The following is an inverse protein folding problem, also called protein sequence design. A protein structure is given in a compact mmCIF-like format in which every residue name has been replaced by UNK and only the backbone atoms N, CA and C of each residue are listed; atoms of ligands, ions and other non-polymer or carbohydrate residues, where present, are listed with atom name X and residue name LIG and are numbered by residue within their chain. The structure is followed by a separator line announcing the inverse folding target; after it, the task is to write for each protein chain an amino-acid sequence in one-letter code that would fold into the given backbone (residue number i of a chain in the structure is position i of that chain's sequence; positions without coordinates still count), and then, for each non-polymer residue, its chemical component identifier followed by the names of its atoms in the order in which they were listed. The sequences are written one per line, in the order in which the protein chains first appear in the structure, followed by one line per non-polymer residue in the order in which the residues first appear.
data_IF_516258209699
#
_entry.id   IF_516258209699
#
_cell.length_a   1.000
_cell.length_b   1.000
_cell.length_c   1.000
_cell.angle_alpha   90.00
_cell.angle_beta   90.00
_cell.angle_gamma   90.00
#
_symmetry.space_group_name_H-M   'P 1'
#
loop_
_entity.id
_entity.type
_entity.pdbx_description
1 polymer ?
#
# COMPACT_ATOMS: atom_id res chain seq x y z
N UNK A 1 -17.36 10.94 11.34
CA UNK A 1 -15.54 11.18 11.85
C UNK A 1 -15.02 9.91 10.99
N UNK A 2 -13.95 10.59 10.25
CA UNK A 2 -13.20 10.02 8.84
C UNK A 2 -12.40 8.97 9.81
N UNK A 3 -11.84 8.04 9.10
CA UNK A 3 -10.92 7.31 9.55
C UNK A 3 -9.61 8.14 9.22
N UNK A 4 -8.74 7.59 10.05
CA UNK A 4 -7.06 8.25 9.96
C UNK A 4 -6.27 7.44 10.21
N UNK A 5 -5.34 6.80 8.84
CA UNK A 5 -3.82 5.99 9.04
C UNK A 5 -3.23 6.64 9.27
N UNK A 6 -2.13 7.14 10.04
CA UNK A 6 -1.41 7.79 9.84
C UNK A 6 -1.20 9.15 9.33
N UNK A 7 -2.72 9.70 9.98
CA UNK A 7 -2.72 11.24 9.31
C UNK A 7 -3.15 11.25 7.90
N UNK A 8 -3.16 9.66 6.94
CA UNK A 8 -3.94 9.96 6.40
C UNK A 8 -5.38 9.79 6.10
N UNK A 9 -6.16 10.51 5.31
CA UNK A 9 -7.17 10.07 5.40
C UNK A 9 -7.93 9.29 4.76
N UNK A 10 -8.57 8.50 5.61
CA UNK A 10 -9.47 7.09 4.61
C UNK A 10 -10.84 7.50 5.12
N UNK A 11 -11.78 7.29 3.86
CA UNK A 11 -13.15 6.87 3.60
C UNK A 11 -13.49 5.37 4.12
N UNK A 12 -14.72 5.29 5.11
CA UNK A 12 -14.96 3.73 4.86
C UNK A 12 -16.42 3.64 4.00
N UNK A 13 -15.63 2.70 2.78
CA UNK A 13 -16.41 2.22 2.35
C UNK A 13 -17.75 1.54 2.58
N UNK A 14 -17.16 0.31 2.80
CA UNK A 14 -18.76 -0.25 3.79
C UNK A 14 -17.83 -1.59 4.77
N UNK A 15 -18.92 -2.01 5.47
CA UNK A 15 -18.65 -3.33 6.36
C UNK A 15 -19.27 -4.29 5.99
N UNK A 16 -17.85 -5.40 5.58
CA UNK A 16 -18.54 -6.29 4.67
C UNK A 16 -19.26 -7.20 5.41
N UNK A 17 -20.18 -8.00 4.02
CA UNK A 17 -20.66 -9.11 4.81
C UNK A 17 -21.20 -10.04 3.61
N UNK A 18 -21.30 -11.38 4.31
CA UNK A 18 -20.75 -11.89 3.35
C UNK A 18 -22.63 -12.12 3.20
N UNK A 19 -22.76 -12.98 1.76
CA UNK A 19 -24.24 -13.57 1.19
C UNK A 19 -24.55 -14.62 2.38
N UNK A 20 -25.67 -14.87 2.54
CA UNK A 20 -26.45 -15.55 3.21
C UNK A 20 -27.73 -16.17 2.93
N UNK A 21 -28.36 -17.49 3.58
CA UNK A 21 -29.28 -18.08 2.93
C UNK A 21 -30.13 -17.52 3.63
N UNK A 22 -31.75 -18.31 3.07
CA UNK A 22 -32.87 -18.01 4.28
C UNK A 22 -33.07 -18.11 5.42
N UNK A 23 -31.92 -18.97 5.50
CA UNK A 23 -32.04 -19.35 7.05
C UNK A 23 -30.90 -18.15 7.82
N UNK A 24 -30.43 -17.45 7.44
CA UNK A 24 -28.77 -16.63 7.55
C UNK A 24 -27.91 -16.86 8.00
N UNK A 25 -27.43 -18.44 7.23
CA UNK A 25 -26.35 -19.00 7.14
C UNK A 25 -25.04 -17.98 5.99
N UNK A 26 -24.01 -18.34 6.28
CA UNK A 26 -23.49 -18.10 5.42
C UNK A 26 -22.94 -19.27 3.68
N UNK A 27 -23.63 -18.56 2.81
CA UNK A 27 -23.28 -19.32 1.59
C UNK A 27 -21.63 -19.53 1.51
N UNK A 28 -21.59 -21.06 1.68
CA UNK A 28 -20.06 -21.37 1.14
C UNK A 28 -20.07 -22.29 0.13
N UNK A 29 -18.68 -22.08 -0.72
CA UNK A 29 -18.71 -22.51 -2.24
C UNK A 29 -17.05 -23.22 -2.09
N UNK A 30 -17.20 -24.53 -2.39
CA UNK A 30 -16.05 -25.33 -1.92
C UNK A 30 -15.29 -25.47 -3.82
N UNK A 31 -14.02 -25.38 -4.17
CA UNK A 31 -14.00 -26.00 -5.54
C UNK A 31 -13.32 -26.81 -5.78
N UNK A 32 -14.18 -27.24 -6.76
CA UNK A 32 -14.00 -28.73 -7.84
C UNK A 32 -12.40 -28.86 -7.95
N UNK A 33 -11.77 -29.49 -7.24
CA UNK A 33 -9.89 -30.12 -7.71
C UNK A 33 -10.19 -30.72 -8.64
N UNK A 34 -9.86 -30.61 -9.91
CA UNK A 34 -9.74 -32.20 -11.12
C UNK A 34 -8.85 -32.57 -11.18
N UNK A 35 -8.74 -34.27 -10.54
CA UNK A 35 -7.36 -35.18 -10.80
C UNK A 35 -6.71 -35.06 -11.41
N UNK A 36 -6.76 -34.56 -12.49
CA UNK A 36 -4.88 -34.30 -13.23
C UNK A 36 -4.01 -33.07 -12.99
N UNK A 37 -4.26 -32.45 -12.12
CA UNK A 37 -3.31 -31.10 -11.60
C UNK A 37 -2.98 -31.95 -10.06
N UNK A 38 -2.43 -33.12 -10.62
CA UNK A 38 -1.18 -33.51 -9.27
C UNK A 38 0.08 -32.86 -9.64
N UNK A 39 0.61 -31.88 -9.41
CA UNK A 39 1.82 -31.33 -9.05
C UNK A 39 1.73 -31.50 -8.27
N UNK A 40 3.27 -32.34 -7.56
CA UNK A 40 3.79 -32.69 -6.39
C UNK A 40 4.42 -31.11 -5.66
N UNK A 41 3.71 -30.89 -5.26
CA UNK A 41 4.25 -30.15 -3.66
C UNK A 41 2.83 -29.73 -2.80
N UNK A 42 3.02 -29.60 -1.89
CA UNK A 42 2.21 -29.65 -0.17
C UNK A 42 1.01 -28.73 -0.78
N UNK A 43 -0.35 -29.04 -0.48
CA UNK A 43 -1.53 -28.28 -0.71
C UNK A 43 -1.92 -27.43 -0.16
N UNK A 44 -1.05 -26.22 -0.06
CA UNK A 44 -1.34 -24.66 0.59
C UNK A 44 -2.41 -24.99 1.42
N UNK A 45 -2.90 -25.32 2.29
CA UNK A 45 -4.34 -25.33 2.91
C UNK A 45 -5.38 -24.43 3.09
N UNK A 46 -5.23 -23.00 2.34
CA UNK A 46 -6.07 -22.49 1.77
C UNK A 46 -6.96 -23.07 0.34
N UNK A 47 -6.29 -23.94 -0.40
CA UNK A 47 -7.09 -24.57 -1.57
C UNK A 47 -8.17 -24.76 -1.91
N UNK A 48 -8.62 -25.57 -1.05
CA UNK A 48 -9.57 -26.09 -0.60
C UNK A 48 -11.10 -25.31 -0.34
N UNK A 49 -11.08 -24.31 -0.01
CA UNK A 49 -12.15 -23.74 0.40
C UNK A 49 -12.53 -24.45 1.86
N UNK A 50 -13.76 -23.68 2.56
CA UNK A 50 -14.64 -22.85 1.96
C UNK A 50 -14.63 -22.15 1.98
N UNK A 51 -15.10 -20.94 1.15
CA UNK A 51 -15.11 -19.04 0.67
C UNK A 51 -16.05 -18.92 0.81
N UNK A 52 -16.49 -17.59 1.16
CA UNK A 52 -17.29 -16.80 0.86
C UNK A 52 -17.81 -16.11 -0.36
N UNK A 53 -18.98 -15.72 -0.80
CA UNK A 53 -19.29 -14.87 -1.53
C UNK A 53 -19.59 -13.32 -1.06
N UNK A 54 -19.10 -12.10 -1.57
CA UNK A 54 -19.77 -10.81 -0.88
C UNK A 54 -19.83 -9.69 -1.76
N UNK A 55 -20.17 -8.45 -1.92
CA UNK A 55 -19.45 -7.66 -2.53
C UNK A 55 -19.97 -5.90 -1.91
N UNK A 56 -19.01 -4.92 -2.68
CA UNK A 56 -19.11 -3.93 -2.37
C UNK A 56 -19.60 -3.10 -3.34
N UNK A 57 -20.18 -1.65 -3.01
CA UNK A 57 -20.41 -0.64 -4.29
C UNK A 57 -19.77 -0.38 -4.94
N UNK A 58 -19.93 -0.08 -5.90
CA UNK A 58 -19.40 0.24 -7.32
C UNK A 58 -18.25 1.42 -6.84
N UNK A 59 -16.87 1.34 -6.99
CA UNK A 59 -15.88 1.89 -6.95
C UNK A 59 -14.85 1.79 -7.89
N UNK A 60 -14.94 2.86 -9.22
CA UNK A 60 -13.60 2.28 -9.90
C UNK A 60 -11.98 2.98 -9.20
N UNK A 61 -11.94 3.89 -8.71
CA UNK A 61 -11.16 4.88 -8.14
C UNK A 61 -9.73 3.77 -7.45
N UNK A 62 -8.79 4.68 -8.36
CA UNK A 62 -6.94 3.76 -7.99
C UNK A 62 -7.17 4.78 -6.59
N UNK A 63 -6.26 3.91 -5.98
CA UNK A 63 -5.61 4.42 -4.20
C UNK A 63 -5.19 3.30 -3.07
N UNK A 64 -5.08 3.04 -2.47
CA UNK A 64 -5.02 2.31 -1.26
C UNK A 64 -6.01 1.70 -0.47
N UNK A 65 -6.23 0.32 0.10
CA UNK A 65 -7.05 0.59 1.05
C UNK A 65 -6.76 -0.72 1.95
N UNK A 66 -7.57 -0.86 3.07
CA UNK A 66 -7.58 -1.75 4.57
C UNK A 66 -8.10 -2.28 4.86
N UNK A 67 -8.50 -3.42 5.11
CA UNK A 67 -9.13 -4.36 6.06
C UNK A 67 -8.83 -4.21 7.33
N UNK A 68 -9.92 -3.83 8.14
CA UNK A 68 -10.01 -3.77 9.32
C UNK A 68 -10.63 -4.65 9.64
N UNK A 69 -10.05 -5.61 10.87
CA UNK A 69 -11.34 -6.45 11.62
C UNK A 69 -11.29 -6.32 13.15
N UNK A 70 -12.47 -6.12 13.94
CA UNK A 70 -12.52 -5.57 15.18
C UNK A 70 -11.62 -4.67 15.49
N UNK A 71 -11.03 -3.78 14.94
CA UNK A 71 -10.72 -2.55 15.16
C UNK A 71 -8.89 -2.71 14.78
N UNK A 72 -9.01 -3.69 14.15
CA UNK A 72 -7.22 -3.87 13.65
C UNK A 72 -7.10 -3.93 12.77
N UNK A 73 -5.88 -3.39 11.77
CA UNK A 73 -5.23 -3.26 10.64
C UNK A 73 -4.99 -4.84 10.17
N UNK A 74 -5.85 -5.30 9.50
CA UNK A 74 -5.11 -6.79 8.77
C UNK A 74 -4.59 -6.93 7.68
N UNK A 75 -5.44 -6.07 7.12
CA UNK A 75 -4.82 -6.10 5.06
C UNK A 75 -4.36 -4.37 4.76
N UNK A 76 -2.98 -4.69 3.92
CA UNK A 76 -3.30 -3.34 3.08
C UNK A 76 -2.95 -3.63 1.92
N UNK A 77 -3.60 -3.27 0.68
CA UNK A 77 -3.48 -3.06 -0.35
C UNK A 77 -3.39 -2.11 -1.46
N UNK A 78 -2.97 -1.82 -2.79
CA UNK A 78 -2.94 -1.08 -3.81
C UNK A 78 -3.63 -1.29 -4.57
N UNK A 79 -4.63 -0.40 -5.40
CA UNK A 79 -5.45 -0.91 -6.66
C UNK A 79 -5.89 0.11 -7.32
N UNK A 80 -5.54 -0.47 -8.61
CA UNK A 80 -6.33 0.56 -9.50
C UNK A 80 -7.58 0.70 -9.92
N UNK A 81 -8.64 -0.25 -9.12
CA UNK A 81 -9.58 -0.07 -9.45
C UNK A 81 -10.58 -1.25 -8.22
N UNK A 82 -10.89 -0.12 -7.22
CA UNK A 82 -11.29 -1.06 -6.12
C UNK A 82 -12.68 -1.98 -6.31
N UNK A 83 -13.60 -2.13 -7.06
CA UNK A 83 -14.68 -2.69 -7.62
C UNK A 83 -13.93 -3.96 -8.30
N UNK A 84 -12.84 -4.09 -9.37
CA UNK A 84 -12.17 -5.18 -9.88
C UNK A 84 -11.50 -5.80 -8.45
N UNK A 85 -10.72 -5.29 -7.99
CA UNK A 85 -9.76 -6.39 -6.60
C UNK A 85 -10.69 -6.90 -5.81
N UNK A 86 -11.62 -6.10 -5.41
CA UNK A 86 -12.36 -6.98 -4.62
C UNK A 86 -13.34 -7.87 -5.04
N UNK A 87 -14.40 -7.08 -5.70
CA UNK A 87 -15.57 -7.94 -6.08
C UNK A 87 -15.40 -9.75 -7.41
N UNK A 88 -14.28 -8.71 -8.48
CA UNK A 88 -13.84 -10.15 -8.99
C UNK A 88 -12.64 -10.58 -8.17
N UNK A 89 -12.49 -10.01 -7.10
CA UNK A 89 -11.10 -11.02 -6.97
C UNK A 89 -11.13 -11.61 -5.43
N UNK A 90 -11.39 -11.57 -4.28
CA UNK A 90 -11.47 -12.07 -3.07
C UNK A 90 -13.04 -11.95 -2.22
N UNK A 91 -13.94 -11.33 -3.10
CA UNK A 91 -15.12 -11.39 -3.04
C UNK A 91 -16.07 -12.65 -3.51
N UNK A 92 -15.13 -12.62 -5.01
CA UNK A 92 -15.93 -14.00 -5.32
C UNK A 92 -14.86 -14.67 -5.87
N UNK A 93 -14.20 -15.65 -5.49
CA UNK A 93 -13.49 -16.96 -6.12
C UNK A 93 -13.57 -17.17 -6.96
N UNK A 94 -12.64 -17.20 -8.15
CA UNK A 94 -13.18 -17.60 -9.28
C UNK A 94 -12.82 -19.10 -9.57
N UNK A 95 -13.88 -20.14 -10.13
CA UNK A 95 -13.52 -21.40 -10.20
C UNK A 95 -12.09 -22.00 -10.69
N UNK A 96 -11.13 -21.09 -11.42
CA UNK A 96 -10.14 -21.43 -12.50
C UNK A 96 -8.82 -20.97 -11.79
N UNK A 97 -8.80 -20.11 -10.68
CA UNK A 97 -7.65 -18.96 -10.38
C UNK A 97 -6.53 -19.90 -9.70
N UNK A 98 -5.75 -19.46 -10.54
CA UNK A 98 -3.61 -20.28 -10.00
C UNK A 98 -3.94 -19.52 -8.28
N UNK A 99 -3.57 -20.44 -7.37
CA UNK A 99 -3.26 -19.78 -6.47
C UNK A 99 -2.79 -18.69 -6.10
N UNK A 100 -3.56 -17.33 -5.56
CA UNK A 100 -2.96 -16.08 -5.26
C UNK A 100 -3.51 -15.90 -3.92
N UNK A 101 -3.04 -14.63 -2.91
CA UNK A 101 -3.20 -14.10 -1.97
C UNK A 101 -4.74 -13.93 -1.46
N UNK A 102 -5.73 -13.81 -2.93
CA UNK A 102 -7.07 -13.54 -3.05
C UNK A 102 -7.64 -14.63 -2.42
N UNK A 103 -7.50 -16.01 -2.47
CA UNK A 103 -7.92 -17.05 -1.50
C UNK A 103 -7.91 -17.23 -0.49
N UNK A 104 -6.35 -16.88 -0.09
CA UNK A 104 -6.17 -16.84 1.32
C UNK A 104 -6.53 -15.51 2.10
N UNK A 105 -7.20 -14.19 1.39
CA UNK A 105 -7.82 -13.09 2.51
C UNK A 105 -9.46 -14.17 2.44
N UNK A 106 -9.83 -14.37 1.35
CA UNK A 106 -11.43 -14.67 1.40
C UNK A 106 -11.49 -15.89 2.45
N UNK A 107 -10.50 -16.70 2.37
CA UNK A 107 -10.62 -17.62 3.62
C UNK A 107 -10.40 -17.73 4.92
N UNK A 108 -9.85 -16.14 4.83
CA UNK A 108 -9.21 -15.67 6.17
C UNK A 108 -11.05 -14.94 6.81
N UNK A 109 -11.40 -14.47 6.10
CA UNK A 109 -12.82 -13.43 5.56
C UNK A 109 -13.40 -14.16 5.97
N UNK A 110 -14.47 -15.87 5.60
CA UNK A 110 -14.86 -16.87 5.75
C UNK A 110 -14.97 -16.99 7.48
N UNK A 111 -13.58 -17.26 8.02
CA UNK A 111 -13.23 -17.29 9.31
C UNK A 111 -13.58 -15.97 10.31
N UNK A 112 -13.39 -15.19 9.92
CA UNK A 112 -13.45 -13.65 10.59
C UNK A 112 -15.78 -13.46 10.71
N UNK A 113 -16.48 -14.09 9.44
CA UNK A 113 -17.73 -13.40 9.56
C UNK A 113 -18.38 -14.76 10.05
N UNK A 114 -17.60 -16.06 10.39
CA UNK A 114 -18.32 -17.19 11.42
C UNK A 114 -18.32 -16.48 12.81
N UNK A 115 -16.93 -16.22 13.21
CA UNK A 115 -16.83 -15.51 14.30
C UNK A 115 -17.81 -14.05 15.18
N UNK A 116 -18.13 -13.67 14.13
CA UNK A 116 -18.98 -12.46 14.37
C UNK A 116 -17.88 -11.36 14.08
N UNK A 117 -17.50 -11.29 13.73
CA UNK A 117 -16.25 -10.23 13.36
C UNK A 117 -16.66 -9.03 12.51
N UNK A 118 -16.52 -7.78 12.98
CA UNK A 118 -16.62 -6.61 12.12
C UNK A 118 -15.40 -6.36 11.71
N UNK A 119 -15.96 -6.36 9.82
CA UNK A 119 -15.08 -6.43 8.95
C UNK A 119 -14.90 -4.96 8.22
N UNK A 120 -14.51 -4.06 8.44
CA UNK A 120 -14.66 -2.60 7.81
C UNK A 120 -13.60 -2.60 6.32
N UNK A 121 -14.15 -2.28 5.39
CA UNK A 121 -13.15 -1.96 4.22
C UNK A 121 -12.99 -0.23 4.12
N UNK A 122 -11.70 0.43 4.30
CA UNK A 122 -11.62 1.74 4.36
C UNK A 122 -10.54 2.08 2.56
N UNK A 123 -10.64 2.65 2.38
CA UNK A 123 -9.97 3.56 1.26
C UNK A 123 -9.61 5.00 1.31
N UNK A 124 -8.43 4.74 0.65
CA UNK A 124 -8.04 6.64 0.26
C UNK A 124 -7.71 6.29 -1.61
N UNK A 125 -8.26 7.16 -2.02
CA UNK A 125 -7.58 7.44 -3.23
C UNK A 125 -6.90 8.14 -3.51
N UNK A 126 -5.57 7.52 -4.21
CA UNK A 126 -4.52 8.60 -4.87
C UNK A 126 -3.99 7.39 -6.15
N UNK A 127 -3.17 8.11 -6.75
CA UNK A 127 -2.64 7.48 -7.85
C UNK A 127 -1.21 7.21 -7.85
N UNK A 128 -0.45 7.29 -6.67
CA UNK A 128 0.65 7.02 -6.32
C UNK A 128 0.89 5.73 -5.22
N UNK A 129 0.26 4.75 -5.58
CA UNK A 129 -0.44 3.89 -4.84
C UNK A 129 1.18 2.41 -4.12
N UNK A 130 2.03 2.23 -4.62
CA UNK A 130 3.03 1.18 -4.74
C UNK A 130 3.80 1.72 -3.16
N UNK A 131 4.60 3.25 -3.24
CA UNK A 131 5.26 3.23 -1.98
C UNK A 131 4.08 3.97 -0.44
N UNK A 132 2.99 4.08 -1.10
CA UNK A 132 2.07 4.28 0.33
C UNK A 132 1.64 3.23 1.06
N UNK A 133 1.58 2.10 0.47
CA UNK A 133 1.18 1.11 0.49
C UNK A 133 2.40 0.11 1.54
N UNK A 134 3.13 0.26 0.66
CA UNK A 134 4.54 -0.09 1.76
C UNK A 134 5.00 0.22 2.59
N UNK A 135 4.75 2.12 2.83
CA UNK A 135 4.77 2.55 4.28
C UNK A 135 3.83 2.01 5.08
N UNK A 136 2.70 2.13 4.50
CA UNK A 136 1.41 1.61 5.66
C UNK A 136 1.77 -0.10 6.05
N UNK A 137 2.29 -1.14 5.00
CA UNK A 137 2.08 -2.38 5.51
C UNK A 137 3.77 -2.32 6.45
N UNK A 138 4.75 -1.52 6.05
CA UNK A 138 6.16 -1.97 7.22
C UNK A 138 5.68 -0.97 8.46
N UNK A 139 4.73 0.34 8.49
CA UNK A 139 4.17 0.92 9.40
C UNK A 139 3.24 -0.53 10.96
N UNK A 140 2.25 -0.79 9.91
CA UNK A 140 1.60 -1.37 10.69
C UNK A 140 1.26 -2.87 10.89
N UNK A 141 2.35 -3.53 9.93
CA UNK A 141 2.73 -4.94 9.99
C UNK A 141 1.56 -5.47 9.98
N UNK A 142 0.65 -5.56 9.18
CA UNK A 142 -0.77 -6.58 8.97
C UNK A 142 -0.46 -7.68 8.51
N UNK A 143 -1.57 -8.97 9.80
CA UNK A 143 -0.87 -10.09 9.44
C UNK A 143 -1.41 -10.23 8.33
N UNK A 144 -2.38 -10.40 7.33
CA UNK A 144 -2.55 -11.03 6.41
C UNK A 144 -1.83 -10.48 5.19
N UNK A 145 -1.05 -9.53 5.06
CA UNK A 145 -0.12 -9.36 4.20
C UNK A 145 0.96 -10.10 3.98
N UNK A 146 1.75 -11.21 3.17
CA UNK A 146 2.56 -11.99 3.32
C UNK A 146 3.74 -11.26 3.20
N UNK A 147 4.71 -11.76 3.68
CA UNK A 147 6.04 -11.18 3.70
C UNK A 147 6.72 -11.22 2.83
N UNK A 148 6.46 -11.60 1.42
CA UNK A 148 7.11 -12.32 0.14
C UNK A 148 7.29 -10.88 -0.48
N UNK A 149 6.03 -10.13 -0.36
CA UNK A 149 6.11 -8.81 -1.52
C UNK A 149 6.81 -7.66 -0.96
N UNK A 150 8.04 -7.76 -0.26
CA UNK A 150 8.77 -6.86 0.57
C UNK A 150 10.06 -6.54 -0.02
N UNK A 151 10.32 -8.11 -0.72
CA UNK A 151 11.59 -8.30 -1.34
C UNK A 151 11.88 -7.64 -2.45
N UNK A 152 10.52 -7.51 -3.12
CA UNK A 152 10.96 -6.48 -4.77
C UNK A 152 11.00 -5.55 -4.76
N UNK A 153 10.76 -4.52 -3.03
CA UNK A 153 11.11 -3.20 -2.98
C UNK A 153 12.20 -2.89 -3.14
N UNK A 154 12.52 -3.60 -1.86
CA UNK A 154 13.84 -3.72 -1.02
C UNK A 154 15.24 -4.26 -2.12
N UNK A 155 14.52 -4.71 -3.53
CA UNK A 155 16.17 -5.40 -4.66
C UNK A 155 15.98 -3.99 -5.55
N UNK A 156 14.33 -3.74 -6.07
CA UNK A 156 14.59 -2.20 -6.76
C UNK A 156 15.47 -1.56 -6.10
N UNK A 157 16.01 -0.95 -4.88
CA UNK A 157 16.56 0.08 -4.15
C UNK A 157 17.87 -0.41 -4.17
N UNK A 158 18.27 -1.69 -4.35
CA UNK A 158 19.19 -2.42 -4.44
C UNK A 158 20.43 -2.39 -5.65
N UNK A 159 20.05 -2.40 -6.68
CA UNK A 159 20.23 -1.82 -7.87
C UNK A 159 20.42 -0.72 -9.00
N UNK A 160 19.72 0.30 -7.91
CA UNK A 160 19.99 1.51 -8.59
C UNK A 160 21.82 2.29 -7.94
N UNK A 161 22.11 1.98 -8.88
CA UNK A 161 23.99 2.43 -9.27
C UNK A 161 23.72 3.96 -10.24
N UNK A 162 23.73 4.66 -8.69
CA UNK A 162 23.71 6.27 -8.96
C UNK A 162 25.11 6.40 -9.68
N UNK A 163 24.82 6.54 -10.95
CA UNK A 163 26.55 7.25 -11.73
C UNK A 163 26.74 8.61 -10.30
N UNK A 164 28.39 8.63 -10.80
CA UNK A 164 28.89 9.65 -9.40
C UNK A 164 28.71 11.18 -9.68
N UNK A 165 28.24 12.06 -9.26
CA UNK A 165 28.13 13.67 -8.62
C UNK A 165 27.86 14.76 -9.82
N UNK A 166 27.04 15.21 -9.63
CA UNK A 166 26.63 16.72 -10.38
C UNK A 166 27.08 17.75 -9.12
N UNK A 167 26.26 17.33 -7.76
CA UNK A 167 26.12 19.10 -7.09
C UNK A 167 26.36 18.15 -5.56
N UNK A 168 26.74 18.51 -4.99
CA UNK A 168 26.97 18.49 -3.43
C UNK A 168 26.64 17.30 -2.40
N UNK A 169 26.33 17.78 -1.26
CA UNK A 169 25.51 16.75 0.19
C UNK A 169 24.70 16.22 -0.31
N UNK A 170 23.50 17.37 -0.63
CA UNK A 170 22.22 16.39 -1.15
C UNK A 170 21.87 16.00 -2.50
N UNK A 171 22.74 16.02 -3.36
CA UNK A 171 22.63 15.90 -4.85
C UNK A 171 21.82 14.94 -5.09
N UNK A 172 22.01 13.90 -4.53
CA UNK A 172 21.34 12.65 -4.96
C UNK A 172 19.60 12.54 -4.77
N UNK A 173 19.36 13.91 -3.98
CA UNK A 173 17.62 14.12 -3.82
C UNK A 173 17.27 14.56 -5.35
N UNK A 174 18.51 15.60 -5.97
CA UNK A 174 18.08 15.92 -7.34
C UNK A 174 18.01 14.81 -8.13
N UNK A 175 19.00 14.17 -8.43
CA UNK A 175 19.34 12.98 -9.59
C UNK A 175 17.61 11.90 -9.11
N UNK A 176 17.49 12.00 -8.15
CA UNK A 176 16.26 11.16 -7.90
C UNK A 176 14.96 11.79 -8.24
N UNK A 177 14.46 13.23 -7.84
CA UNK A 177 13.28 13.81 -8.45
C UNK A 177 13.37 14.02 -9.97
N UNK A 178 14.70 14.32 -10.20
CA UNK A 178 14.79 14.79 -11.63
C UNK A 178 14.75 13.47 -12.85
N UNK A 179 14.51 12.19 -12.62
CA UNK A 179 14.27 11.12 -12.82
C UNK A 179 12.92 10.81 -13.29
N UNK A 180 12.07 11.08 -11.49
CA UNK A 180 10.53 10.92 -11.75
C UNK A 180 10.05 11.59 -12.36
N UNK A 181 8.99 10.99 -13.23
CA UNK A 181 7.88 12.21 -13.97
C UNK A 181 6.42 12.11 -13.29
N UNK A 182 6.41 12.66 -12.23
CA UNK A 182 5.12 12.58 -11.28
C UNK A 182 4.57 13.94 -10.97
N UNK A 183 4.09 14.31 -10.76
CA UNK A 183 3.43 15.94 -10.35
C UNK A 183 3.33 16.06 -8.46
N UNK A 184 3.39 14.64 -7.74
CA UNK A 184 3.42 14.82 -6.51
C UNK A 184 5.03 13.49 -5.98
N UNK A 185 5.06 13.58 -5.56
CA UNK A 185 6.31 12.31 -4.93
C UNK A 185 6.35 12.57 -2.99
N UNK A 186 6.13 11.27 -2.43
CA UNK A 186 6.21 11.74 -1.30
C UNK A 186 7.47 10.79 -0.38
N UNK A 187 8.58 10.94 0.10
CA UNK A 187 9.69 10.19 0.72
C UNK A 187 9.39 10.43 2.35
N UNK A 188 9.69 9.69 2.70
CA UNK A 188 9.89 9.39 4.65
C UNK A 188 11.74 9.86 4.61
N UNK A 189 11.48 9.83 6.05
CA UNK A 189 12.90 10.43 6.21
C UNK A 189 14.19 8.95 6.36
N UNK A 190 13.38 8.37 5.89
CA UNK A 190 14.62 7.08 5.55
C UNK A 190 14.60 6.63 4.58
N UNK A 191 13.67 6.92 3.84
CA UNK A 191 13.63 6.96 2.05
C UNK A 191 14.67 7.95 1.49
N UNK A 192 14.57 9.16 2.27
CA UNK A 192 15.42 10.23 1.88
C UNK A 192 17.26 10.24 2.36
N UNK A 193 17.22 9.57 3.52
CA UNK A 193 18.51 9.11 4.25
C UNK A 193 19.29 8.07 3.22
N UNK A 194 18.12 6.87 2.99
CA UNK A 194 18.72 5.63 1.76
C UNK A 194 19.20 6.36 0.41
N UNK A 195 18.34 7.75 -0.11
CA UNK A 195 18.88 8.47 -1.27
C UNK A 195 19.99 8.59 -1.00
N UNK A 196 20.07 9.41 0.19
CA UNK A 196 21.29 9.95 0.36
C UNK A 196 22.58 9.38 0.86
N UNK A 197 22.64 7.98 1.45
CA UNK A 197 23.37 6.92 1.51
C UNK A 197 24.03 7.69 3.20
N UNK A 198 22.89 8.40 3.80
CA UNK A 198 23.84 9.11 4.96
C UNK A 198 22.72 9.12 5.67
N UNK A 199 22.43 9.73 7.07
CA UNK A 199 21.38 9.63 7.98
C UNK A 199 21.50 11.69 7.44
N UNK A 200 20.03 12.04 7.74
CA UNK A 200 19.80 13.09 7.86
C UNK A 200 20.42 13.92 8.96
N UNK A 201 20.23 15.59 9.21
CA UNK A 201 21.53 16.11 10.64
C UNK A 201 19.79 16.24 10.97
N UNK A 202 20.38 16.02 12.45
CA UNK A 202 19.42 16.17 13.90
C UNK A 202 18.15 17.63 13.52
N UNK A 203 18.14 18.68 12.73
CA UNK A 203 17.87 19.63 12.67
C UNK A 203 16.44 19.41 11.35
N UNK A 204 16.54 18.32 10.18
CA UNK A 204 16.23 18.21 9.35
C UNK A 204 14.71 17.15 9.94
N UNK A 205 15.03 16.91 11.25
CA UNK A 205 13.83 16.28 12.03
C UNK A 205 13.11 17.25 13.26
N UNK A 206 13.85 18.44 13.52
CA UNK A 206 13.50 18.90 14.54
C UNK A 206 12.40 20.64 13.82
N UNK A 207 13.10 20.63 12.72
CA UNK A 207 13.46 22.16 12.44
C UNK A 207 12.53 21.87 10.54
N UNK A 208 11.00 22.74 10.93
CA UNK A 208 10.66 22.45 9.30
C UNK A 208 10.94 23.38 8.23
N UNK A 209 11.71 24.45 9.09
CA UNK A 209 12.59 25.68 8.37
C UNK A 209 13.89 24.37 7.09
N UNK A 210 13.91 23.80 7.68
CA UNK A 210 15.16 22.70 7.12
C UNK A 210 14.47 22.18 5.78
N UNK A 211 13.29 21.97 5.77
CA UNK A 211 12.86 21.87 4.19
C UNK A 211 11.76 22.70 3.53
N UNK A 212 12.29 23.89 3.93
CA UNK A 212 12.00 24.76 3.17
C UNK A 212 12.34 25.27 1.94
N UNK A 213 11.28 25.88 1.29
CA UNK A 213 11.71 26.20 -0.35
C UNK A 213 12.59 27.31 -0.80
N UNK A 214 13.87 27.61 0.26
CA UNK A 214 14.49 29.03 -0.01
C UNK A 214 16.07 27.96 -0.49
N UNK A 215 16.26 28.85 -2.01
CA UNK A 215 17.62 28.65 -2.67
C UNK A 215 18.92 28.46 -1.80
N UNK A 216 19.22 29.40 -0.98
CA UNK A 216 20.37 29.42 -0.07
C UNK A 216 20.65 28.53 1.17
N UNK A 217 19.62 27.84 1.59
CA UNK A 217 19.93 26.06 1.76
C UNK A 217 20.31 25.42 1.07
N UNK A 218 21.47 24.38 1.34
CA UNK A 218 22.26 23.74 0.61
C UNK A 218 21.37 22.50 0.29
N UNK A 219 20.44 21.74 0.84
CA UNK A 219 19.52 21.17 0.46
C UNK A 219 18.25 21.25 -0.30
N UNK A 220 17.70 22.41 0.12
CA UNK A 220 16.66 22.69 -0.82
C UNK A 220 17.02 23.13 -2.56
N UNK A 221 18.60 23.35 -2.83
CA UNK A 221 18.83 23.57 -4.45
C UNK A 221 18.30 22.26 -4.80
N UNK A 222 18.53 21.34 -4.44
CA UNK A 222 18.20 19.89 -4.93
C UNK A 222 16.88 19.71 -5.11
N UNK A 223 15.66 20.06 -4.30
CA UNK A 223 14.68 19.70 -5.16
C UNK A 223 14.21 21.04 -5.84
N UNK A 224 14.13 21.76 -5.58
CA UNK A 224 14.48 23.27 -6.88
C UNK A 224 14.70 22.94 -7.52
N UNK A 225 16.00 22.65 -7.88
CA UNK A 225 16.73 22.55 -9.24
C UNK A 225 16.04 21.24 -10.02
N UNK A 226 15.45 20.32 -9.28
CA UNK A 226 14.93 19.29 -10.13
C UNK A 226 13.39 19.76 -10.79
N UNK A 227 13.14 21.12 -10.30
CA UNK A 227 11.93 21.67 -10.81
C UNK A 227 10.34 21.13 -9.60
N UNK A 228 10.87 20.78 -7.99
CA UNK A 228 9.56 20.24 -7.07
C UNK A 228 9.77 21.42 -6.09
N UNK A 229 9.07 21.50 -5.48
CA UNK A 229 9.02 22.30 -4.52
C UNK A 229 8.45 21.25 -3.03
N UNK A 230 8.91 21.42 -1.68
CA UNK A 230 8.05 20.76 -0.93
C UNK A 230 6.75 21.49 -0.18
N UNK A 231 5.69 20.64 -0.58
CA UNK A 231 4.61 21.13 -0.46
C UNK A 231 3.88 20.84 1.21
N UNK A 232 4.73 19.95 1.74
CA UNK A 232 3.87 19.65 3.18
C UNK A 232 5.43 18.92 4.06
N UNK A 233 5.00 18.66 5.05
CA UNK A 233 6.41 18.10 5.72
C UNK A 233 6.00 17.65 6.98
N UNK A 234 5.95 16.11 7.52
CA UNK A 234 5.97 16.28 8.38
C UNK A 234 7.36 15.60 9.40
N UNK A 235 7.55 16.76 10.58
CA UNK A 235 9.08 16.32 11.11
C UNK A 235 9.15 14.60 11.45
N UNK A 236 10.42 14.09 11.10
CA UNK A 236 10.47 12.69 11.56
C UNK A 236 9.70 11.75 10.71
N UNK A 237 8.56 11.79 9.73
CA UNK A 237 7.91 10.91 8.99
C UNK A 237 8.04 11.26 7.47
N UNK A 238 7.37 12.15 7.16
CA UNK A 238 7.69 12.36 6.04
C UNK A 238 7.41 14.02 4.87
N UNK A 239 8.04 13.81 3.62
CA UNK A 239 8.26 14.91 2.64
C UNK A 239 7.16 14.84 1.52
N UNK A 240 6.26 15.62 1.58
CA UNK A 240 5.30 15.56 0.23
C UNK A 240 5.94 16.58 -0.50
N UNK A 241 6.90 16.08 -1.80
CA UNK A 241 7.81 16.99 -3.15
C UNK A 241 6.35 17.14 -4.10
N UNK A 242 6.00 18.65 -4.83
CA UNK A 242 5.17 18.49 -5.25
C UNK A 242 6.09 18.96 -6.78
N UNK A 243 5.93 18.59 -7.93
CA UNK A 243 6.24 19.19 -9.01
C UNK A 243 5.86 20.93 -9.51
N UNK A 244 6.55 21.71 -9.91
CA UNK A 244 6.05 23.06 -10.35
C UNK A 244 5.92 23.10 -11.52
N UNK A 245 4.16 23.02 -12.50
CA UNK A 245 4.25 23.47 -13.51
C UNK A 245 4.80 24.59 -13.86
N UNK A 246 5.52 24.18 -14.72
CA UNK A 246 5.84 26.01 -15.73
C UNK A 246 4.53 27.05 -15.87
#
# INVERSE_FOLDING_TARGET
MGYQLERIPFELITTLEPLKNEQGRVIEYIPTITEDKKITKAVHPYRQGPYCTFTIPPNERSGVYALVINDRISYIADTMNLSRDINEGFGSIPKDAYLSDTHEINAKLLQEFYQGASVQLLFHETYHTPLLTHFLQKRFKPSWNCPHELDWYDNIHSNISFPSHTTGKYGRIFDYLNRIDTAYEWLTFTEIEAILQQPLPHSAYILSSWWGNNVQHTQAKSWIRAHYRVKKCILGRYVLFEKKSN
#
